data_IF_177360459679
#
_entry.id   IF_177360459679
#
_cell.length_a   1.000
_cell.length_b   1.000
_cell.length_c   1.000
_cell.angle_alpha   90.00
_cell.angle_beta   90.00
_cell.angle_gamma   90.00
#
_symmetry.space_group_name_H-M   'P 1'
#
loop_
_entity.id
_entity.type
_entity.pdbx_description
1 polymer ?
#
# COMPACT_ATOMS: atom_id res chain seq x y z
N UNK A 1 13.15 -3.17 -49.96
CA UNK A 1 12.34 -3.49 -48.88
C UNK A 1 12.68 -4.25 -47.64
N UNK A 2 13.10 -5.46 -48.11
CA UNK A 2 13.68 -6.67 -47.38
C UNK A 2 14.78 -6.57 -46.36
N UNK A 3 15.50 -5.51 -46.46
CA UNK A 3 17.15 -5.30 -45.56
C UNK A 3 16.54 -4.70 -44.29
N UNK A 4 15.19 -3.90 -44.25
CA UNK A 4 14.64 -3.32 -42.73
C UNK A 4 13.98 -4.47 -41.96
N UNK A 5 13.76 -5.83 -42.30
CA UNK A 5 12.99 -6.72 -41.48
C UNK A 5 14.00 -7.34 -40.48
N UNK A 6 15.31 -7.92 -41.39
CA UNK A 6 16.12 -8.67 -40.72
C UNK A 6 17.04 -7.73 -39.46
N UNK A 7 17.11 -6.01 -39.69
CA UNK A 7 17.52 -6.26 -38.51
C UNK A 7 16.71 -5.78 -37.21
N UNK A 8 15.26 -5.77 -37.27
CA UNK A 8 14.44 -5.83 -36.20
C UNK A 8 14.72 -6.97 -35.61
N UNK A 9 14.81 -8.26 -36.12
CA UNK A 9 14.82 -9.10 -35.76
C UNK A 9 15.77 -9.83 -34.30
N UNK A 10 16.85 -9.20 -35.15
CA UNK A 10 18.18 -9.22 -34.32
C UNK A 10 18.39 -8.11 -32.74
N UNK A 11 17.93 -7.23 -33.38
CA UNK A 11 17.47 -5.72 -31.68
C UNK A 11 17.06 -6.79 -30.96
N UNK A 12 15.71 -7.10 -30.89
CA UNK A 12 15.11 -7.40 -30.02
C UNK A 12 15.41 -8.68 -29.38
N UNK A 13 16.16 -9.40 -30.66
CA UNK A 13 16.81 -11.15 -29.74
C UNK A 13 18.13 -10.96 -29.05
N UNK A 14 18.68 -9.35 -29.46
CA UNK A 14 20.23 -8.76 -28.37
C UNK A 14 19.16 -8.19 -27.35
N UNK A 15 18.27 -7.59 -27.21
CA UNK A 15 17.76 -6.62 -26.05
C UNK A 15 17.49 -8.10 -25.16
N UNK A 16 17.03 -9.40 -25.63
CA UNK A 16 16.46 -10.56 -24.91
C UNK A 16 17.43 -10.78 -24.04
N UNK A 17 18.36 -11.03 -25.12
CA UNK A 17 19.37 -11.63 -24.15
C UNK A 17 20.09 -10.71 -23.30
N UNK A 18 20.51 -9.72 -23.69
CA UNK A 18 21.06 -8.60 -22.93
C UNK A 18 20.48 -8.79 -21.20
N UNK A 19 18.83 -8.90 -21.63
CA UNK A 19 18.04 -8.91 -20.41
C UNK A 19 18.20 -9.82 -19.57
N UNK A 20 18.30 -11.37 -20.37
CA UNK A 20 18.90 -12.54 -20.01
C UNK A 20 19.63 -12.53 -19.22
N UNK A 21 21.15 -12.12 -20.01
CA UNK A 21 22.72 -12.15 -18.85
C UNK A 21 22.56 -11.03 -18.10
N UNK A 22 22.13 -10.08 -18.02
CA UNK A 22 21.79 -8.92 -16.55
C UNK A 22 20.57 -9.28 -15.64
N UNK A 23 19.85 -10.31 -15.97
CA UNK A 23 18.61 -11.91 -15.21
C UNK A 23 20.16 -12.59 -14.45
N UNK A 24 20.79 -13.03 -14.66
CA UNK A 24 21.65 -14.22 -14.64
C UNK A 24 22.93 -13.57 -13.81
N UNK A 25 23.29 -12.42 -14.30
CA UNK A 25 24.65 -11.64 -13.65
C UNK A 25 24.22 -11.29 -11.94
N UNK A 26 22.79 -11.02 -11.92
CA UNK A 26 21.87 -10.72 -10.97
C UNK A 26 22.27 -11.68 -9.68
N UNK A 27 22.19 -13.24 -10.27
CA UNK A 27 22.75 -14.39 -9.73
C UNK A 27 24.05 -15.15 -9.35
N UNK A 28 24.73 -14.31 -9.90
CA UNK A 28 26.24 -14.54 -9.89
C UNK A 28 26.40 -14.66 -8.87
N UNK A 29 27.50 -15.59 -8.37
CA UNK A 29 27.74 -15.84 -6.58
C UNK A 29 28.93 -14.86 -6.53
N UNK A 30 28.41 -14.59 -5.05
CA UNK A 30 28.79 -13.46 -4.21
C UNK A 30 30.16 -13.59 -4.05
N UNK A 31 31.47 -12.74 -3.73
CA UNK A 31 32.46 -13.16 -2.97
C UNK A 31 32.53 -13.32 -1.87
N UNK A 32 32.99 -14.70 -0.97
CA UNK A 32 32.99 -15.40 0.22
C UNK A 32 32.47 -14.72 1.84
N UNK A 33 33.08 -13.28 2.00
CA UNK A 33 33.25 -12.28 2.60
C UNK A 33 31.44 -12.02 2.60
N UNK A 34 30.68 -11.92 1.96
CA UNK A 34 29.05 -11.37 1.92
C UNK A 34 27.84 -12.15 2.06
N UNK A 35 26.98 -11.83 2.80
CA UNK A 35 25.98 -12.79 3.04
C UNK A 35 25.29 -13.35 1.84
N UNK A 36 26.01 -14.76 1.48
CA UNK A 36 25.20 -14.78 -0.26
C UNK A 36 23.46 -14.64 -0.61
N UNK A 37 23.46 -14.06 -1.97
CA UNK A 37 22.36 -13.38 -1.92
C UNK A 37 21.71 -14.97 -1.87
N UNK A 38 20.19 -14.18 -1.63
CA UNK A 38 19.18 -15.55 -1.30
C UNK A 38 18.07 -15.39 -2.08
N UNK A 39 17.39 -16.08 -2.97
CA UNK A 39 16.24 -15.74 -4.05
C UNK A 39 15.14 -15.70 -3.45
N UNK A 40 14.91 -16.39 -2.53
CA UNK A 40 13.32 -16.87 -1.44
C UNK A 40 13.44 -15.93 -0.54
N UNK A 41 14.51 -15.43 0.12
CA UNK A 41 14.50 -14.00 1.11
C UNK A 41 14.02 -13.01 0.27
N UNK A 42 14.74 -12.59 -0.89
CA UNK A 42 14.10 -11.69 -2.17
C UNK A 42 13.14 -11.38 -2.33
N UNK A 43 12.11 -12.51 -2.63
CA UNK A 43 10.95 -12.83 -3.23
C UNK A 43 9.95 -12.57 -1.86
N UNK A 44 9.96 -12.98 -0.94
CA UNK A 44 9.27 -13.18 -0.03
C UNK A 44 9.52 -11.79 0.44
N UNK A 45 10.49 -10.85 0.51
CA UNK A 45 10.69 -9.36 0.67
C UNK A 45 9.69 -8.51 -0.18
N UNK A 46 9.53 -8.64 -1.58
CA UNK A 46 8.48 -8.20 -2.86
C UNK A 46 7.30 -8.54 -2.47
N UNK A 47 6.75 -9.77 -2.16
CA UNK A 47 5.64 -10.21 -2.01
C UNK A 47 4.84 -9.41 -0.29
N UNK A 48 5.98 -9.36 0.52
CA UNK A 48 5.43 -8.89 2.27
C UNK A 48 4.71 -7.37 1.66
N UNK A 49 6.15 -6.57 0.90
CA UNK A 49 6.07 -5.56 0.75
C UNK A 49 4.69 -5.18 -0.13
N UNK A 50 4.82 -6.10 -1.44
CA UNK A 50 2.95 -5.72 -2.04
C UNK A 50 2.14 -5.87 -1.50
N UNK A 51 1.89 -6.86 -0.40
CA UNK A 51 1.26 -7.37 0.10
C UNK A 51 0.36 -5.92 1.56
N UNK A 52 1.75 -5.62 1.98
CA UNK A 52 1.76 -4.66 3.23
C UNK A 52 1.08 -3.19 2.41
N UNK A 53 1.46 -3.10 1.75
CA UNK A 53 0.83 -1.66 0.71
C UNK A 53 -0.55 -2.04 0.33
N UNK A 54 -0.80 -3.14 -0.62
CA UNK A 54 -2.46 -3.25 -0.70
C UNK A 54 -3.18 -3.10 0.75
N UNK A 55 -2.47 -3.68 1.51
CA UNK A 55 -3.36 -3.16 3.18
C UNK A 55 -3.34 -1.94 3.10
N UNK A 56 -2.33 -1.79 3.24
CA UNK A 56 -2.48 -0.03 3.52
C UNK A 56 -3.27 0.71 2.78
N UNK A 57 -3.48 0.47 1.26
CA UNK A 57 -4.04 0.94 0.46
C UNK A 57 -5.44 1.08 0.69
N UNK A 58 -6.10 -0.05 1.26
CA UNK A 58 -7.57 -0.53 1.23
C UNK A 58 -8.29 0.61 2.76
N UNK A 59 -7.30 0.10 3.53
CA UNK A 59 -7.17 0.89 5.26
C UNK A 59 -7.82 2.43 4.88
N UNK A 60 -6.55 3.00 3.80
CA UNK A 60 -6.39 4.42 3.73
C UNK A 60 -7.94 4.94 2.64
N UNK A 61 -7.89 4.18 1.75
CA UNK A 61 -9.35 4.54 0.93
C UNK A 61 -10.63 3.75 1.92
N UNK A 62 -10.79 2.92 2.79
CA UNK A 62 -11.64 2.79 3.74
C UNK A 62 -11.80 4.13 4.33
N UNK A 63 -10.83 4.61 4.99
CA UNK A 63 -10.86 5.58 6.00
C UNK A 63 -11.01 6.64 5.35
N UNK A 64 -10.46 7.12 4.23
CA UNK A 64 -10.71 8.54 3.55
C UNK A 64 -11.70 8.89 2.28
N UNK A 65 -11.98 7.68 1.65
CA UNK A 65 -12.80 7.83 0.51
C UNK A 65 -14.24 6.60 1.24
N UNK A 66 -14.11 6.10 1.39
CA UNK A 66 -15.37 4.81 1.58
C UNK A 66 -16.59 5.32 1.84
N UNK A 67 -17.93 5.61 1.77
CA UNK A 67 -19.49 6.68 2.25
C UNK A 67 -18.68 7.93 2.36
N UNK A 68 -17.61 8.69 1.64
CA UNK A 68 -17.33 10.05 2.12
C UNK A 68 -16.52 10.40 3.03
N UNK A 69 -15.99 9.17 3.55
CA UNK A 69 -14.54 8.94 4.84
C UNK A 69 -15.15 9.56 6.01
N UNK A 70 -13.56 9.39 6.44
CA UNK A 70 -13.68 10.27 8.07
C UNK A 70 -14.08 11.85 8.21
N UNK A 71 -13.77 12.60 7.12
CA UNK A 71 -13.76 13.98 7.20
C UNK A 71 -15.24 14.96 6.41
N UNK A 72 -16.44 13.65 6.08
CA UNK A 72 -17.77 14.16 6.07
C UNK A 72 -17.90 14.02 7.45
N UNK A 73 -17.66 12.61 7.94
CA UNK A 73 -18.34 12.57 9.40
C UNK A 73 -17.71 13.57 10.32
N UNK A 74 -16.35 13.65 10.57
CA UNK A 74 -16.16 14.96 11.43
C UNK A 74 -16.62 16.27 11.10
N UNK A 75 -16.60 16.53 9.94
CA UNK A 75 -17.72 17.70 9.50
C UNK A 75 -19.12 17.60 10.09
N UNK A 76 -19.94 16.51 9.78
CA UNK A 76 -21.29 16.37 10.43
C UNK A 76 -21.38 16.47 12.40
N UNK A 77 -20.00 15.80 12.81
CA UNK A 77 -20.28 15.98 13.94
C UNK A 77 -20.13 17.16 14.67
N UNK A 78 -19.35 18.25 13.74
CA UNK A 78 -18.86 19.80 13.93
C UNK A 78 -20.26 20.17 13.74
N UNK A 79 -21.48 20.26 12.83
CA UNK A 79 -22.72 20.70 12.45
C UNK A 79 -23.68 20.31 13.77
N UNK A 80 -23.31 18.90 13.86
CA UNK A 80 -24.19 18.27 15.25
C UNK A 80 -23.88 19.22 16.29
N UNK A 81 -22.96 19.40 16.98
CA UNK A 81 -22.57 20.32 17.83
C UNK A 81 -23.18 21.87 17.77
N UNK A 82 -22.72 21.81 16.41
CA UNK A 82 -23.58 23.59 16.15
C UNK A 82 -25.18 23.58 16.42
N UNK A 83 -25.80 22.65 16.64
CA UNK A 83 -27.43 22.63 16.42
C UNK A 83 -28.03 21.79 15.46
N UNK A 84 -27.32 21.62 14.13
CA UNK A 84 -27.92 21.07 13.24
C UNK A 84 -28.70 19.36 13.69
N UNK A 85 -29.72 19.06 12.92
CA UNK A 85 -30.64 17.80 13.26
C UNK A 85 -30.22 17.03 12.61
N UNK A 86 -30.40 15.61 12.95
CA UNK A 86 -30.39 14.54 12.32
C UNK A 86 -30.13 14.13 10.94
N UNK A 87 -31.84 14.98 10.99
CA UNK A 87 -32.35 14.90 9.30
C UNK A 87 -31.89 15.68 8.24
N UNK A 88 -31.06 17.08 8.80
CA UNK A 88 -30.61 17.81 8.05
C UNK A 88 -28.89 16.98 8.11
N UNK A 89 -28.43 15.87 8.09
CA UNK A 89 -27.59 15.21 7.92
C UNK A 89 -27.96 14.20 6.80
N UNK A 90 -29.19 14.34 6.77
CA UNK A 90 -29.62 12.89 5.86
C UNK A 90 -29.85 12.01 6.41
N UNK A 91 -29.81 11.63 7.89
CA UNK A 91 -30.50 10.92 8.75
C UNK A 91 -31.87 10.47 8.25
N UNK A 92 -32.73 9.42 7.57
CA UNK A 92 -33.89 8.57 7.64
C UNK A 92 -34.43 7.40 8.25
N UNK A 93 -33.40 6.80 8.86
CA UNK A 93 -33.51 5.91 9.94
C UNK A 93 -32.47 4.70 9.66
N UNK A 94 -32.64 3.38 9.86
CA UNK A 94 -31.98 2.50 9.91
C UNK A 94 -30.68 2.27 8.50
N UNK A 95 -31.72 2.90 7.61
CA UNK A 95 -31.27 2.11 6.22
C UNK A 95 -30.72 3.41 5.25
N UNK A 96 -31.06 4.51 5.85
CA UNK A 96 -30.22 5.65 5.72
C UNK A 96 -29.80 6.42 6.65
N UNK A 97 -28.31 6.20 6.72
CA UNK A 97 -27.49 7.03 7.86
C UNK A 97 -27.07 8.30 7.40
N UNK A 98 -27.10 8.49 5.97
CA UNK A 98 -26.90 10.09 5.58
C UNK A 98 -25.25 10.47 5.86
N UNK A 99 -24.58 11.36 6.56
CA UNK A 99 -23.45 10.93 6.43
C UNK A 99 -22.66 10.57 7.26
N UNK A 100 -23.47 9.82 8.24
CA UNK A 100 -23.12 8.65 8.93
C UNK A 100 -22.71 7.35 8.35
N UNK A 101 -23.04 7.31 7.47
CA UNK A 101 -23.10 5.90 6.65
C UNK A 101 -21.36 5.35 6.02
N UNK A 102 -21.40 4.02 6.53
CA UNK A 102 -19.64 3.29 6.73
C UNK A 102 -19.08 4.03 8.02
N UNK A 103 -19.84 4.81 8.85
CA UNK A 103 -19.12 4.96 10.35
C UNK A 103 -18.11 3.52 11.07
N UNK A 104 -18.81 2.45 10.29
CA UNK A 104 -17.81 1.43 11.50
C UNK A 104 -16.76 1.33 10.47
N UNK A 105 -17.04 1.05 9.16
CA UNK A 105 -15.65 0.71 8.23
C UNK A 105 -14.92 2.02 8.65
N UNK A 106 -15.04 3.35 8.41
CA UNK A 106 -14.06 4.44 8.76
C UNK A 106 -13.43 4.26 10.01
N UNK A 107 -13.73 3.99 11.50
CA UNK A 107 -13.43 3.67 12.56
C UNK A 107 -12.64 2.26 12.60
N UNK A 108 -13.10 1.65 12.18
CA UNK A 108 -12.19 -0.19 12.36
C UNK A 108 -10.58 0.45 11.39
N UNK A 109 -11.21 0.60 10.26
CA UNK A 109 -9.90 1.60 9.63
C UNK A 109 -8.65 2.83 10.02
N UNK A 110 -9.38 3.70 10.91
CA UNK A 110 -8.57 4.38 11.75
C UNK A 110 -8.20 3.50 12.40
N UNK A 111 -8.46 3.11 13.29
CA UNK A 111 -7.59 2.14 14.64
C UNK A 111 -7.22 1.21 14.07
N UNK A 112 -6.68 0.54 12.69
CA UNK A 112 -5.80 -0.43 12.58
C UNK A 112 -4.96 0.29 11.69
N UNK A 113 -4.78 1.68 10.93
CA UNK A 113 -3.94 2.56 10.86
C UNK A 113 -3.14 3.08 11.93
N UNK A 114 -3.70 3.59 12.69
CA UNK A 114 -3.36 3.77 13.88
C UNK A 114 -2.23 3.04 15.27
N UNK A 115 -2.87 1.44 15.01
CA UNK A 115 -2.08 0.54 15.04
C UNK A 115 -0.94 0.06 14.60
N UNK A 116 -0.51 -0.01 12.96
CA UNK A 116 0.03 0.02 12.17
C UNK A 116 1.20 1.06 12.77
N UNK A 117 0.90 2.33 12.75
CA UNK A 117 1.52 3.26 13.01
C UNK A 117 2.49 3.10 14.07
N UNK A 118 1.61 2.85 15.17
CA UNK A 118 2.46 2.53 16.37
C UNK A 118 3.29 1.28 16.42
N UNK A 119 3.05 -0.09 15.72
CA UNK A 119 3.87 -0.77 15.86
C UNK A 119 4.97 -0.51 14.98
N UNK A 120 4.92 0.08 13.65
CA UNK A 120 6.17 0.27 12.79
C UNK A 120 6.81 1.22 13.82
N UNK A 121 6.44 2.22 14.55
CA UNK A 121 7.26 3.46 15.57
C UNK A 121 8.27 2.44 16.67
N UNK A 122 7.53 1.54 16.86
CA UNK A 122 7.94 0.79 18.35
C UNK A 122 9.05 -0.55 17.58
N UNK A 123 8.72 -1.06 16.39
CA UNK A 123 10.14 -1.64 15.89
C UNK A 123 10.95 -0.86 15.36
N UNK A 124 11.12 0.43 14.34
CA UNK A 124 12.04 1.65 14.58
C UNK A 124 12.56 1.83 15.85
N UNK A 125 12.12 1.87 16.69
CA UNK A 125 13.11 2.22 17.93
C UNK A 125 13.63 1.33 18.43
N UNK A 126 13.17 0.12 18.35
CA UNK A 126 14.32 -1.22 19.05
C UNK A 126 15.03 -1.29 17.66
N UNK A 127 14.91 -1.42 16.75
CA UNK A 127 16.30 -1.30 15.36
C UNK A 127 17.03 -0.34 15.84
N UNK A 128 16.60 0.80 15.88
CA UNK A 128 17.81 2.16 16.04
C UNK A 128 18.54 1.73 17.76
N UNK A 129 17.39 1.47 18.92
CA UNK A 129 18.61 1.07 19.62
C UNK A 129 19.72 -0.10 20.06
N UNK A 130 19.24 -0.85 19.15
CA UNK A 130 20.73 -1.77 19.09
C UNK A 130 21.69 -1.53 18.01
N UNK A 131 21.64 -0.52 17.51
CA UNK A 131 22.81 0.06 16.16
C UNK A 131 23.76 1.09 17.70
N UNK A 132 23.44 1.38 18.88
CA UNK A 132 24.23 2.16 19.78
C UNK A 132 24.50 1.14 20.34
#
# INVERSE_FOLDING_TARGET
>A
MRRRAARAGTAAGTAALRARDWLLALFEDDPPSEPGYDPVHLGTAIVATLAALGCLYWLLWTLLVYEGGIFLKVQALGRLAGGATLRELGYEGSYALGAFEGWFGNLAALAFTIGIALALRRLYREAASRRR
#
